data_IF_567150007062
#
_entry.id   IF_567150007062
#
_cell.length_a   1.000
_cell.length_b   1.000
_cell.length_c   1.000
_cell.angle_alpha   90.00
_cell.angle_beta   90.00
_cell.angle_gamma   90.00
#
_symmetry.space_group_name_H-M   'P 1'
#
loop_
_entity.id
_entity.type
_entity.pdbx_description
1 polymer ?
#
# COMPACT_ATOMS: atom_id res chain seq x y z
N UNK A 1 9.53 23.72 -15.44
CA UNK A 1 9.79 24.18 -16.47
C UNK A 1 8.55 25.43 -17.34
N UNK A 2 7.52 25.17 -17.99
CA UNK A 2 6.61 25.44 -18.53
C UNK A 2 6.03 26.96 -18.07
N UNK A 3 5.75 26.87 -16.82
CA UNK A 3 5.04 28.12 -15.92
C UNK A 3 6.19 28.69 -15.93
N UNK A 4 7.12 28.48 -15.49
CA UNK A 4 8.37 29.56 -15.18
C UNK A 4 8.77 30.20 -16.30
N UNK A 5 9.05 29.80 -17.68
CA UNK A 5 9.32 30.52 -18.84
C UNK A 5 7.72 31.31 -19.32
N UNK A 6 6.74 31.05 -18.89
CA UNK A 6 5.49 32.28 -18.92
C UNK A 6 5.81 33.11 -18.18
N UNK A 7 6.51 32.91 -17.02
CA UNK A 7 6.90 34.17 -15.91
C UNK A 7 8.15 34.73 -16.16
N UNK A 8 9.66 34.32 -16.87
CA UNK A 8 10.82 34.69 -17.24
C UNK A 8 10.83 33.89 -18.52
N UNK A 9 10.39 34.52 -19.83
CA UNK A 9 10.72 34.31 -20.71
C UNK A 9 12.06 33.93 -21.51
N UNK A 10 12.69 35.02 -20.94
CA UNK A 10 14.38 34.46 -21.32
C UNK A 10 15.04 33.75 -20.51
N UNK A 11 14.59 33.08 -19.37
CA UNK A 11 15.58 31.93 -18.71
C UNK A 11 15.72 31.09 -19.64
N UNK A 12 17.07 30.33 -19.18
CA UNK A 12 17.08 28.79 -19.78
C UNK A 12 17.04 27.95 -18.92
N UNK A 13 16.09 26.98 -19.25
CA UNK A 13 16.21 25.61 -18.70
C UNK A 13 16.14 24.43 -19.03
N UNK A 14 17.04 23.71 -18.46
CA UNK A 14 17.67 22.89 -18.74
C UNK A 14 16.65 21.62 -17.63
N UNK A 15 16.98 20.46 -18.75
CA UNK A 15 15.97 19.35 -17.92
C UNK A 15 16.80 18.11 -17.83
N UNK A 16 17.28 17.54 -17.42
CA UNK A 16 18.49 16.60 -17.35
C UNK A 16 17.37 14.84 -16.83
N UNK A 17 17.56 14.44 -18.01
CA UNK A 17 16.85 12.75 -17.70
C UNK A 17 17.42 11.56 -17.98
N UNK A 18 16.78 10.51 -17.43
CA UNK A 18 17.04 9.24 -18.34
C UNK A 18 16.15 8.37 -19.41
N UNK A 19 14.83 8.60 -18.84
CA UNK A 19 13.79 8.23 -19.57
C UNK A 19 12.39 9.37 -19.49
N UNK A 20 11.76 9.56 -20.08
CA UNK A 20 10.72 10.62 -20.00
C UNK A 20 9.75 9.85 -19.94
N UNK A 21 8.95 9.73 -18.84
CA UNK A 21 7.86 9.04 -18.53
C UNK A 21 6.27 9.52 -18.67
N UNK A 22 5.66 10.10 -19.74
CA UNK A 22 4.55 11.36 -20.62
C UNK A 22 3.23 10.03 -20.59
N UNK A 23 3.21 9.16 -19.41
CA UNK A 23 2.33 8.23 -19.38
C UNK A 23 0.98 8.97 -19.11
N UNK A 24 0.01 8.99 -20.02
CA UNK A 24 -1.39 9.53 -19.55
C UNK A 24 -2.05 9.91 -21.05
N UNK A 25 -3.11 10.57 -21.33
CA UNK A 25 -3.36 11.37 -22.02
C UNK A 25 -3.17 12.88 -21.80
N UNK A 26 -2.40 13.03 -22.99
CA UNK A 26 -2.18 14.78 -23.74
C UNK A 26 -0.85 14.26 -22.98
N UNK A 27 -0.16 13.82 -22.37
CA UNK A 27 1.33 14.17 -21.68
C UNK A 27 2.52 14.40 -22.60
N UNK A 28 2.46 13.10 -23.78
CA UNK A 28 3.22 13.60 -24.84
C UNK A 28 3.52 14.52 -25.70
N UNK A 29 2.03 15.04 -25.55
CA UNK A 29 1.44 16.55 -26.31
C UNK A 29 2.14 17.99 -25.75
N UNK A 30 1.84 17.63 -24.15
CA UNK A 30 2.69 19.03 -22.90
C UNK A 30 4.11 18.80 -22.97
N UNK A 31 4.91 17.58 -23.16
CA UNK A 31 5.98 17.37 -23.83
C UNK A 31 6.64 18.59 -24.78
N UNK A 32 6.26 17.92 -25.98
CA UNK A 32 6.26 18.72 -27.27
C UNK A 32 5.84 20.06 -27.31
N UNK A 33 4.43 20.34 -26.70
CA UNK A 33 5.00 22.03 -26.24
C UNK A 33 5.99 22.79 -25.00
N UNK A 34 6.41 21.68 -24.55
CA UNK A 34 7.74 22.27 -23.37
C UNK A 34 9.03 22.52 -24.74
N UNK A 35 8.90 21.30 -25.39
CA UNK A 35 10.29 21.11 -26.28
C UNK A 35 9.81 22.69 -26.95
N UNK A 36 9.13 22.57 -28.04
CA UNK A 36 8.32 23.33 -29.38
C UNK A 36 8.51 25.02 -29.39
N UNK A 37 7.40 24.97 -28.18
CA UNK A 37 6.88 26.23 -27.61
C UNK A 37 7.92 26.84 -26.88
N UNK A 38 8.30 26.32 -25.52
CA UNK A 38 8.66 27.17 -24.46
C UNK A 38 10.03 26.89 -24.65
N UNK A 39 10.86 26.19 -25.90
CA UNK A 39 12.19 26.11 -25.85
C UNK A 39 13.03 25.50 -24.44
N UNK A 40 12.48 24.61 -23.70
CA UNK A 40 13.14 23.97 -22.67
C UNK A 40 14.13 22.43 -23.40
N UNK A 41 14.98 23.05 -22.94
CA UNK A 41 16.24 22.01 -23.55
C UNK A 41 15.91 20.45 -22.32
N UNK A 42 16.16 19.67 -23.07
CA UNK A 42 15.68 17.98 -22.60
C UNK A 42 17.27 17.25 -23.07
N UNK A 43 18.03 17.14 -21.80
CA UNK A 43 19.54 16.39 -22.18
C UNK A 43 19.40 14.96 -21.56
N UNK A 44 19.47 14.52 -22.31
CA UNK A 44 19.69 12.85 -21.76
C UNK A 44 20.84 12.48 -21.43
N UNK A 45 20.96 12.45 -19.83
CA UNK A 45 21.82 12.30 -19.24
C UNK A 45 21.60 12.11 -17.37
N UNK A 46 22.15 11.31 -16.87
CA UNK A 46 21.91 11.36 -15.31
C UNK A 46 23.25 12.30 -14.66
N UNK A 47 22.95 13.39 -14.10
CA UNK A 47 23.47 14.04 -13.61
C UNK A 47 24.54 13.56 -12.77
N UNK A 48 26.10 13.67 -12.44
CA UNK A 48 27.16 13.16 -11.59
C UNK A 48 26.85 13.78 -10.54
N UNK A 49 27.03 15.44 -10.33
CA UNK A 49 27.85 15.93 -9.47
C UNK A 49 27.01 17.30 -9.59
N UNK A 50 26.58 17.78 -8.62
CA UNK A 50 26.22 19.37 -8.45
C UNK A 50 26.89 19.62 -7.40
N UNK A 51 27.26 20.82 -7.79
CA UNK A 51 28.47 21.40 -6.94
C UNK A 51 28.21 23.51 -6.92
N UNK A 52 28.80 24.18 -5.90
CA UNK A 52 29.03 25.55 -6.37
C UNK A 52 30.39 26.02 -6.01
N UNK A 53 30.55 27.00 -7.02
CA UNK A 53 32.49 27.26 -6.85
C UNK A 53 32.61 28.71 -7.31
N UNK A 54 32.68 29.44 -6.80
CA UNK A 54 32.63 31.17 -6.89
C UNK A 54 31.69 31.58 -7.08
N UNK A 55 30.15 31.24 -6.20
CA UNK A 55 28.79 31.74 -5.78
C UNK A 55 27.79 31.37 -7.28
N UNK A 56 28.60 30.26 -7.96
CA UNK A 56 28.10 29.80 -9.66
C UNK A 56 27.95 28.71 -8.98
N UNK A 57 26.29 27.75 -9.48
CA UNK A 57 25.96 26.53 -9.37
C UNK A 57 26.00 25.61 -10.64
N UNK A 58 27.19 25.31 -10.57
CA UNK A 58 27.53 24.03 -11.82
C UNK A 58 27.18 22.57 -11.83
N UNK A 59 26.89 22.06 -12.64
CA UNK A 59 25.75 20.61 -12.90
C UNK A 59 26.73 19.90 -13.86
N UNK A 60 27.26 19.18 -13.56
CA UNK A 60 28.15 18.18 -14.21
C UNK A 60 27.57 16.76 -15.05
N UNK A 61 27.43 16.45 -15.56
CA UNK A 61 26.56 15.57 -16.76
C UNK A 61 27.16 15.21 -17.66
N UNK A 62 26.76 13.87 -18.26
CA UNK A 62 27.04 13.03 -19.65
C UNK A 62 25.96 13.17 -20.64
N UNK A 63 26.07 13.80 -21.67
CA UNK A 63 25.14 13.51 -22.60
C UNK A 63 25.21 12.34 -23.25
N UNK A 64 24.17 11.74 -23.23
CA UNK A 64 24.32 10.08 -24.10
C UNK A 64 24.06 10.14 -25.05
N UNK A 65 23.28 11.05 -25.97
CA UNK A 65 22.79 11.15 -27.16
C UNK A 65 24.20 12.02 -27.94
N UNK A 66 24.89 12.63 -27.41
CA UNK A 66 25.99 13.34 -28.03
C UNK A 66 27.38 12.79 -27.47
N UNK A 67 27.67 12.18 -26.47
CA UNK A 67 28.45 10.39 -25.87
C UNK A 67 29.46 11.65 -25.72
N UNK A 68 29.21 12.34 -24.58
CA UNK A 68 30.23 13.74 -24.19
C UNK A 68 29.52 13.96 -22.85
N UNK A 69 30.80 14.20 -21.92
CA UNK A 69 30.65 15.17 -20.51
C UNK A 69 30.45 17.26 -21.14
N UNK A 70 29.03 16.87 -19.95
CA UNK A 70 28.91 18.54 -19.70
C UNK A 70 29.47 18.76 -18.43
N UNK A 71 29.36 20.59 -18.85
CA UNK A 71 29.20 20.85 -17.58
C UNK A 71 28.33 22.71 -17.94
N UNK A 72 27.28 22.75 -16.94
CA UNK A 72 26.42 23.24 -17.33
C UNK A 72 26.62 24.49 -16.07
N UNK A 73 26.63 25.60 -15.70
CA UNK A 73 26.53 26.73 -15.25
C UNK A 73 24.83 26.94 -14.89
N UNK A 74 24.46 27.13 -13.88
CA UNK A 74 23.05 27.92 -13.49
C UNK A 74 23.24 28.58 -12.41
N UNK A 75 21.53 29.59 -12.53
CA UNK A 75 21.69 30.30 -11.48
C UNK A 75 21.19 29.27 -10.11
N UNK A 76 20.27 28.44 -10.33
CA UNK A 76 18.94 27.53 -9.98
C UNK A 76 19.46 26.13 -10.12
N UNK A 77 19.60 24.99 -9.47
CA UNK A 77 19.33 23.99 -9.36
C UNK A 77 17.90 23.39 -8.86
N UNK A 78 16.97 22.70 -9.26
CA UNK A 78 15.81 22.21 -9.19
C UNK A 78 15.93 20.75 -9.16
N UNK A 79 15.96 19.84 -7.73
CA UNK A 79 15.86 18.21 -7.92
C UNK A 79 14.48 18.08 -8.16
N UNK A 80 14.15 17.22 -8.84
CA UNK A 80 12.73 16.84 -9.21
C UNK A 80 12.78 15.49 -8.08
N UNK A 81 12.93 15.46 -6.63
CA UNK A 81 12.63 14.74 -5.79
C UNK A 81 11.27 13.45 -6.15
N UNK A 82 11.21 11.98 -5.84
CA UNK A 82 10.99 11.15 -5.63
C UNK A 82 9.55 11.02 -4.34
N UNK A 83 8.56 10.96 -5.13
CA UNK A 83 7.17 10.44 -3.81
C UNK A 83 7.81 9.49 -2.69
N UNK A 84 8.00 9.39 -1.64
CA UNK A 84 7.97 8.58 -0.25
C UNK A 84 7.02 8.25 0.24
N UNK A 85 6.69 7.56 1.31
CA UNK A 85 5.65 7.18 2.52
C UNK A 85 5.36 8.29 3.24
N UNK A 86 4.48 8.64 3.19
CA UNK A 86 4.02 9.91 4.59
C UNK A 86 4.64 9.36 5.82
N UNK A 87 5.35 10.35 6.86
CA UNK A 87 5.05 10.36 7.65
C UNK A 87 4.77 9.48 9.02
N UNK A 88 4.57 8.32 9.85
CA UNK A 88 3.67 7.55 10.15
C UNK A 88 2.55 6.69 9.62
N UNK A 89 2.67 6.58 8.66
CA UNK A 89 2.07 5.49 7.52
C UNK A 89 1.98 3.79 7.82
N UNK A 90 3.29 4.15 8.54
CA UNK A 90 3.80 2.27 9.61
C UNK A 90 2.81 2.64 10.85
N UNK A 91 2.35 3.22 11.05
CA UNK A 91 1.77 3.16 12.39
C UNK A 91 0.17 3.23 12.50
N UNK A 92 -0.41 3.87 10.94
CA UNK A 92 -0.95 3.71 10.75
C UNK A 92 -1.61 2.73 10.12
N UNK A 93 -0.86 2.06 9.40
CA UNK A 93 -1.09 1.05 8.92
C UNK A 93 -1.25 -0.45 10.41
N UNK A 94 -0.30 -0.53 10.96
CA UNK A 94 -0.56 -1.42 12.45
C UNK A 94 -1.83 -1.29 12.79
N UNK A 95 -2.36 0.28 13.11
CA UNK A 95 -3.66 0.57 14.05
C UNK A 95 -4.94 0.02 13.27
N UNK A 96 -4.85 -0.02 11.45
CA UNK A 96 -6.07 -0.35 10.91
C UNK A 96 -5.60 -1.63 10.34
N UNK A 97 -4.65 -2.37 10.76
CA UNK A 97 -4.01 -3.90 10.29
C UNK A 97 -3.99 -4.05 8.67
N UNK A 98 -3.33 -2.58 8.28
CA UNK A 98 -3.02 -2.64 6.51
C UNK A 98 -1.91 -3.35 6.48
N UNK A 99 -1.39 -4.51 5.58
CA UNK A 99 -0.51 -4.26 5.09
C UNK A 99 0.62 -3.13 4.78
N UNK A 100 1.85 -3.20 4.25
CA UNK A 100 2.35 -2.13 3.70
C UNK A 100 3.49 -3.32 2.32
N UNK A 101 3.51 -2.69 1.41
CA UNK A 101 4.39 -2.93 0.29
C UNK A 101 5.49 -3.02 0.22
N UNK A 102 6.92 -3.41 -0.39
CA UNK A 102 8.27 -3.46 0.03
C UNK A 102 8.71 -2.23 -0.52
N UNK A 103 7.86 -1.06 -0.97
CA UNK A 103 8.20 0.60 -0.88
C UNK A 103 7.69 1.52 0.35
N UNK A 104 7.11 0.63 0.78
CA UNK A 104 6.81 1.94 1.81
C UNK A 104 5.22 2.20 1.77
N UNK A 105 4.25 1.59 0.88
CA UNK A 105 3.42 2.67 0.52
C UNK A 105 2.15 1.60 1.01
N UNK A 106 0.91 1.55 1.17
CA UNK A 106 -0.36 0.86 1.81
C UNK A 106 -0.11 -0.22 0.46
N UNK A 107 -0.69 -1.53 0.42
CA UNK A 107 -0.58 -2.05 0.05
C UNK A 107 -2.43 -2.60 -0.62
N UNK A 108 -2.18 -2.54 -1.82
CA UNK A 108 -4.25 -3.45 -2.39
C UNK A 108 -3.62 -4.86 -2.06
N UNK A 109 -5.04 -5.12 -2.26
CA UNK A 109 -5.57 -6.95 -2.32
C UNK A 109 -4.81 -7.65 -3.63
N UNK A 110 -5.40 -6.82 -4.65
CA UNK A 110 -4.95 -7.59 -5.63
C UNK A 110 -4.69 -6.17 -6.83
N UNK A 111 -3.26 -5.93 -7.57
CA UNK A 111 -3.13 -4.97 -8.40
C UNK A 111 -4.27 -4.72 -9.35
N UNK A 112 -5.12 -5.92 -10.30
CA UNK A 112 -6.15 -5.79 -11.19
C UNK A 112 -7.24 -6.04 -10.48
N UNK A 113 -7.82 -6.53 -10.08
CA UNK A 113 -8.99 -7.03 -9.50
C UNK A 113 -9.45 -6.32 -8.21
N UNK A 114 -8.44 -5.99 -7.36
CA UNK A 114 -9.08 -5.08 -5.94
C UNK A 114 -7.94 -3.96 -5.83
N UNK A 115 -7.67 -2.93 -6.58
CA UNK A 115 -6.99 -2.26 -6.50
C UNK A 115 -7.24 -0.90 -5.78
N UNK A 116 -8.30 -1.21 -4.87
CA UNK A 116 -8.18 -0.05 -3.77
C UNK A 116 -8.89 -0.74 -2.59
N UNK A 117 -9.02 -1.73 -2.18
CA UNK A 117 -9.41 -3.07 -1.45
C UNK A 117 -8.31 -2.88 -0.63
N UNK A 118 -7.78 -3.06 0.91
CA UNK A 118 -7.03 -3.45 1.51
C UNK A 118 -7.30 -5.29 1.97
N UNK A 119 -6.20 -5.90 2.27
CA UNK A 119 -6.28 -7.08 2.97
C UNK A 119 -7.24 -7.52 3.99
N UNK A 120 -7.81 -6.28 4.59
CA UNK A 120 -8.67 -5.97 5.79
C UNK A 120 -9.80 -5.60 5.12
N UNK A 121 -10.81 -6.41 5.42
CA UNK A 121 -12.58 -6.00 5.13
C UNK A 121 -12.75 -4.76 5.87
N UNK A 122 -13.48 -3.66 4.00
CA UNK A 122 -14.01 -2.63 5.29
C UNK A 122 -13.25 -1.55 4.79
N UNK A 123 -11.92 -1.74 4.47
CA UNK A 123 -10.96 -0.40 5.13
C UNK A 123 -10.37 -0.58 3.21
N UNK A 124 -10.60 0.93 2.75
CA UNK A 124 -10.34 0.81 1.11
C UNK A 124 -9.11 1.82 1.31
N UNK A 125 -8.36 2.01 -0.28
CA UNK A 125 -7.00 2.74 -0.12
C UNK A 125 -7.66 3.71 -1.52
N UNK A 126 -7.03 5.19 -1.15
CA UNK A 126 -6.98 5.84 -1.89
C UNK A 126 -6.14 6.92 -2.13
N UNK A 127 -5.61 7.93 -3.60
CA UNK A 127 -4.31 8.50 -3.53
C UNK A 127 -2.72 8.20 -3.25
N UNK A 128 -2.17 9.04 -3.17
CA UNK A 128 -0.75 8.48 -2.75
C UNK A 128 0.07 8.12 -1.63
N UNK A 129 -1.18 7.69 -0.99
CA UNK A 129 -0.64 6.25 0.32
C UNK A 129 -0.30 5.34 -0.49
N UNK A 130 -1.00 4.67 -1.48
CA UNK A 130 -1.09 3.32 -1.74
C UNK A 130 0.71 3.49 -3.35
N UNK A 131 0.38 4.85 -3.66
CA UNK A 131 1.71 4.87 -4.47
C UNK A 131 2.00 6.24 -5.50
N UNK A 132 3.09 6.30 -5.67
CA UNK A 132 3.29 7.17 -6.63
C UNK A 132 2.56 7.38 -7.49
N UNK A 133 1.36 8.59 -7.67
CA UNK A 133 0.47 8.90 -8.58
C UNK A 133 0.31 10.31 -8.61
N UNK A 134 -0.34 10.53 -10.01
CA UNK A 134 -0.91 12.10 -10.24
C UNK A 134 -2.26 12.43 -9.81
N UNK A 135 -2.85 13.72 -9.71
CA UNK A 135 -3.83 13.83 -9.54
C UNK A 135 -5.10 13.13 -10.31
N UNK A 136 -4.86 12.98 -11.67
CA UNK A 136 -6.34 12.21 -12.30
C UNK A 136 -6.14 10.99 -11.99
N UNK A 137 -5.32 9.97 -11.67
CA UNK A 137 -5.64 8.68 -10.84
C UNK A 137 -5.93 8.70 -10.01
N UNK A 138 -5.30 9.63 -8.47
CA UNK A 138 -5.98 9.87 -7.16
C UNK A 138 -7.02 10.09 -7.08
N UNK A 139 -7.96 11.06 -8.49
CA UNK A 139 -9.22 11.71 -8.39
C UNK A 139 -9.96 9.49 -8.71
N UNK A 140 -9.25 9.35 -9.66
CA UNK A 140 -10.54 7.98 -9.88
C UNK A 140 -10.51 7.11 -8.80
N UNK A 141 -8.84 6.75 -8.30
CA UNK A 141 -8.88 5.96 -6.92
C UNK A 141 -10.00 6.30 -5.95
N UNK A 142 -10.08 7.91 -5.66
CA UNK A 142 -10.78 8.13 -4.59
C UNK A 142 -12.19 7.72 -5.10
N UNK A 143 -12.45 8.18 -6.31
CA UNK A 143 -14.17 7.73 -6.50
C UNK A 143 -14.54 6.30 -6.58
N UNK A 144 -13.00 5.08 -6.77
CA UNK A 144 -13.76 3.92 -6.65
C UNK A 144 -13.51 2.95 -5.04
N UNK A 145 -12.74 4.04 -4.20
CA UNK A 145 -12.75 3.37 -3.05
C UNK A 145 -14.10 4.19 -2.47
N UNK A 146 -14.62 5.34 -2.92
CA UNK A 146 -16.01 5.53 -2.07
C UNK A 146 -17.14 4.60 -2.82
N UNK A 147 -17.04 4.21 -3.91
CA UNK A 147 -18.21 2.91 -4.10
C UNK A 147 -17.78 1.71 -3.91
N UNK A 148 -16.70 1.20 -3.59
CA UNK A 148 -16.46 0.12 -2.80
C UNK A 148 -17.05 0.13 -1.38
N UNK A 149 -16.82 1.48 -0.82
CA UNK A 149 -17.35 1.90 0.77
C UNK A 149 -19.48 1.82 0.92
N UNK A 150 -19.18 3.07 -0.48
CA UNK A 150 -21.17 2.73 -0.84
C UNK A 150 -21.63 1.01 -1.22
N UNK A 151 -20.76 0.38 -1.93
CA UNK A 151 -20.93 -1.07 -1.68
C UNK A 151 -22.08 -1.69 -0.96
N UNK A 152 -20.79 -1.71 0.37
CA UNK A 152 -21.47 -2.11 1.67
C UNK A 152 -22.18 -1.68 2.42
N UNK A 153 -22.18 -0.26 2.73
CA UNK A 153 -22.94 0.38 3.34
C UNK A 153 -24.69 0.29 2.42
N UNK A 154 -24.52 0.17 1.79
CA UNK A 154 -26.19 0.22 0.86
C UNK A 154 -26.79 -1.23 0.92
N UNK A 155 -26.16 -1.92 1.70
CA UNK A 155 -26.43 -2.96 1.53
C UNK A 155 -27.39 -3.04 3.19
N UNK A 156 -28.67 -4.23 3.39
CA UNK A 156 -29.18 -4.48 4.53
C UNK A 156 -28.60 -4.96 6.05
N UNK A 157 -27.87 -5.93 5.14
CA UNK A 157 -27.05 -7.12 5.98
C UNK A 157 -25.92 -7.52 5.07
N UNK A 158 -24.78 -7.88 5.78
CA UNK A 158 -23.39 -8.17 5.61
C UNK A 158 -23.15 -9.44 5.53
N UNK A 159 -22.39 -10.08 4.55
CA UNK A 159 -22.11 -11.10 5.12
C UNK A 159 -20.35 -11.78 6.11
N UNK A 160 -20.38 -12.21 6.96
CA UNK A 160 -19.15 -12.57 7.78
C UNK A 160 -18.67 -13.95 7.30
N UNK A 161 -17.39 -13.94 7.80
CA UNK A 161 -16.97 -15.53 7.38
C UNK A 161 -17.38 -16.48 7.90
N UNK A 162 -18.36 -17.82 7.89
CA UNK A 162 -18.34 -18.74 9.26
C UNK A 162 -17.23 -19.20 9.55
N UNK A 163 -15.67 -19.16 9.13
CA UNK A 163 -14.61 -19.61 9.62
C UNK A 163 -14.42 -19.21 11.31
N UNK A 164 -15.57 -19.04 11.90
CA UNK A 164 -15.05 -18.72 13.65
C UNK A 164 -15.15 -19.59 14.45
N UNK A 165 -14.70 -19.18 15.93
CA UNK A 165 -13.72 -19.84 16.70
C UNK A 165 -15.14 -20.36 17.37
N UNK A 166 -15.12 -21.76 18.19
CA UNK A 166 -16.02 -22.35 18.95
C UNK A 166 -15.70 -22.75 19.80
N UNK A 167 -16.61 -22.78 21.08
CA UNK A 167 -16.43 -23.42 22.20
C UNK A 167 -17.00 -24.91 22.77
N UNK A 168 -16.33 -25.86 23.31
CA UNK A 168 -17.11 -26.89 23.58
C UNK A 168 -16.97 -27.01 24.95
N UNK A 169 -18.22 -26.71 25.80
CA UNK A 169 -17.86 -25.93 27.11
C UNK A 169 -17.88 -27.28 28.13
N UNK A 170 -18.06 -28.42 27.40
CA UNK A 170 -17.57 -29.69 28.56
C UNK A 170 -16.14 -30.23 28.77
N UNK A 171 -15.23 -29.84 27.85
CA UNK A 171 -13.75 -29.67 27.56
C UNK A 171 -13.21 -28.33 28.11
N UNK A 172 -14.15 -27.55 28.76
CA UNK A 172 -13.17 -26.13 28.63
C UNK A 172 -12.23 -25.55 29.64
N UNK A 173 -12.21 -26.58 30.84
CA UNK A 173 -11.80 -26.25 31.90
C UNK A 173 -11.79 -24.50 32.57
N UNK A 174 -12.06 -23.46 32.18
CA UNK A 174 -12.19 -22.18 32.83
C UNK A 174 -10.48 -21.47 33.13
N UNK A 175 -9.21 -22.15 32.14
CA UNK A 175 -8.59 -22.18 32.17
C UNK A 175 -7.68 -20.42 31.77
N UNK A 176 -8.60 -19.78 30.97
CA UNK A 176 -8.38 -18.34 30.11
C UNK A 176 -7.31 -18.23 29.68
N UNK A 177 -6.75 -18.75 29.03
CA UNK A 177 -5.43 -18.22 28.31
C UNK A 177 -5.79 -17.75 27.02
N UNK A 178 -7.10 -18.52 26.47
CA UNK A 178 -7.62 -17.76 25.43
C UNK A 178 -7.84 -16.45 25.28
N UNK A 179 -8.25 -15.45 26.56
CA UNK A 179 -8.57 -14.33 26.42
C UNK A 179 -7.09 -13.23 25.89
N UNK A 180 -5.94 -14.01 26.49
CA UNK A 180 -4.83 -13.09 25.79
C UNK A 180 -4.67 -13.24 24.59
N UNK A 181 -4.69 -14.74 24.16
CA UNK A 181 -4.78 -14.50 22.81
C UNK A 181 -5.33 -14.58 21.35
N UNK A 182 -7.05 -13.58 21.97
CA UNK A 182 -7.54 -13.14 20.97
C UNK A 182 -6.99 -11.45 20.68
N UNK A 183 -6.49 -11.22 19.26
CA UNK A 183 -6.31 -10.07 19.31
C UNK A 183 -7.48 -9.03 18.59
N UNK A 184 -8.79 -9.61 18.55
CA UNK A 184 -9.68 -8.67 18.65
C UNK A 184 -10.69 -8.84 19.63
N UNK A 185 -10.02 -9.42 21.11
CA UNK A 185 -11.50 -9.23 22.35
C UNK A 185 -12.46 -9.92 22.08
N UNK A 186 -12.59 -11.08 21.07
CA UNK A 186 -14.07 -11.60 21.01
C UNK A 186 -14.44 -12.89 21.43
N UNK A 187 -13.74 -12.90 22.87
CA UNK A 187 -13.37 -13.94 23.92
C UNK A 187 -14.61 -13.31 25.24
N UNK A 188 -15.06 -14.21 25.79
CA UNK A 188 -15.82 -13.65 27.26
C UNK A 188 -15.05 -15.12 28.25
N UNK A 189 -16.02 -14.37 29.20
CA UNK A 189 -15.97 -15.80 30.40
C UNK A 189 -17.13 -15.54 30.74
N UNK A 190 -18.17 -17.18 30.71
CA UNK A 190 -19.35 -16.65 31.61
C UNK A 190 -19.50 -18.04 31.94
N UNK A 191 -19.79 -17.96 33.32
CA UNK A 191 -19.88 -19.24 34.21
C UNK A 191 -18.97 -20.09 34.16
N UNK A 192 -17.43 -18.95 34.28
CA UNK A 192 -16.53 -19.99 34.36
C UNK A 192 -16.16 -20.47 33.14
N UNK A 193 -17.21 -20.66 31.96
CA UNK A 193 -16.43 -21.01 30.73
C UNK A 193 -16.18 -20.10 29.70
N UNK A 194 -15.02 -19.90 29.00
CA UNK A 194 -15.11 -19.32 27.59
C UNK A 194 -16.55 -19.18 26.83
N UNK A 195 -16.76 -18.29 26.41
CA UNK A 195 -17.45 -18.17 25.60
C UNK A 195 -17.86 -16.92 23.78
N UNK A 196 -17.66 -17.53 23.20
CA UNK A 196 -16.18 -16.16 21.92
C UNK A 196 -17.97 -15.82 21.16
N UNK A 197 -17.58 -14.27 21.15
CA UNK A 197 -18.48 -14.05 20.29
C UNK A 197 -18.41 -13.90 18.49
N UNK A 198 -19.40 -14.74 18.28
CA UNK A 198 -19.47 -14.92 16.49
C UNK A 198 -19.14 -13.73 15.82
N UNK A 199 -19.28 -12.95 15.85
CA UNK A 199 -19.68 -11.86 15.00
C UNK A 199 -18.21 -10.62 15.42
N UNK A 200 -17.60 -11.08 16.33
CA UNK A 200 -16.10 -9.85 16.48
C UNK A 200 -15.11 -11.12 15.98
N UNK A 201 -15.24 -12.32 15.82
CA UNK A 201 -14.04 -13.27 15.67
C UNK A 201 -13.72 -13.11 14.40
N UNK A 202 -12.76 -12.84 14.03
CA UNK A 202 -11.93 -13.12 12.60
C UNK A 202 -11.30 -14.31 12.14
N UNK A 203 -11.87 -15.38 13.01
CA UNK A 203 -11.43 -16.59 12.56
C UNK A 203 -9.65 -17.34 12.34
N UNK A 204 -9.16 -16.23 13.27
CA UNK A 204 -7.59 -16.58 13.07
C UNK A 204 -6.94 -17.47 13.21
N UNK A 205 -7.64 -18.30 14.14
CA UNK A 205 -7.34 -19.20 15.25
C UNK A 205 -5.92 -19.47 16.13
N UNK A 206 -6.26 -18.20 16.72
CA UNK A 206 -5.01 -18.28 17.85
C UNK A 206 -5.14 -18.27 19.24
N UNK A 207 -6.51 -18.42 19.94
CA UNK A 207 -7.34 -19.61 20.92
C UNK A 207 -7.49 -20.76 20.63
N UNK A 208 -7.41 -21.47 19.55
CA UNK A 208 -7.50 -22.26 19.11
C UNK A 208 -5.83 -23.48 19.47
N UNK A 209 -4.99 -22.48 18.86
CA UNK A 209 -3.43 -23.24 19.22
C UNK A 209 -2.91 -23.07 20.64
N UNK A 210 -3.54 -22.06 21.16
CA UNK A 210 -3.19 -21.80 22.65
C UNK A 210 -3.92 -22.93 23.55
N UNK A 211 -5.47 -23.19 23.57
CA UNK A 211 -6.08 -23.75 24.37
C UNK A 211 -5.49 -25.77 24.81
N UNK A 212 -5.20 -25.55 25.73
CA UNK A 212 -4.96 -27.09 26.14
C UNK A 212 -5.67 -28.07 26.41
N UNK A 213 -6.99 -27.66 26.54
CA UNK A 213 -8.02 -28.90 26.77
C UNK A 213 -8.58 -28.99 25.05
N UNK A 214 -7.98 -28.46 24.08
CA UNK A 214 -8.71 -28.83 22.82
C UNK A 214 -10.12 -28.23 22.72
N UNK A 215 -10.52 -27.66 23.81
CA UNK A 215 -11.90 -27.12 24.14
C UNK A 215 -12.75 -26.20 22.81
N UNK A 216 -11.35 -25.51 22.07
CA UNK A 216 -12.01 -24.19 21.26
C UNK A 216 -11.03 -25.20 19.45
N UNK A 217 -12.08 -25.37 18.78
CA UNK A 217 -12.08 -25.54 17.46
C UNK A 217 -12.58 -24.28 16.57
N UNK A 218 -11.78 -24.28 15.20
CA UNK A 218 -12.40 -23.05 14.34
C UNK A 218 -13.58 -23.83 13.04
N UNK A 219 -14.49 -23.73 13.41
CA UNK A 219 -15.68 -23.93 12.27
C UNK A 219 -14.99 -24.01 10.67
N UNK A 220 -15.23 -25.34 10.25
CA UNK A 220 -14.34 -25.73 8.79
C UNK A 220 -12.64 -25.50 9.07
N UNK A 221 -12.43 -25.55 10.29
CA UNK A 221 -10.71 -26.14 10.90
C UNK A 221 -11.04 -26.88 11.53
N UNK A 222 -11.81 -27.83 12.28
CA UNK A 222 -11.94 -28.65 13.18
C UNK A 222 -10.66 -29.96 13.31
N UNK A 223 -9.98 -29.95 14.35
CA UNK A 223 -8.90 -31.26 14.56
C UNK A 223 -9.69 -32.06 14.23
N UNK A 224 -10.40 -33.17 13.93
CA UNK A 224 -10.64 -33.59 12.95
C UNK A 224 -10.26 -33.91 11.67
N UNK A 225 -10.50 -32.83 10.92
CA UNK A 225 -10.47 -32.19 9.33
C UNK A 225 -9.13 -31.79 9.79
N UNK A 226 -8.38 -31.52 10.02
CA UNK A 226 -6.99 -31.09 9.98
C UNK A 226 -5.95 -32.18 10.41
N UNK A 227 -6.58 -33.56 11.54
CA UNK A 227 -5.98 -34.27 11.42
C UNK A 227 -6.03 -35.58 10.09
N UNK A 228 -7.86 -35.49 9.58
CA UNK A 228 -7.40 -36.42 8.18
C UNK A 228 -7.21 -35.37 7.36
N UNK A 229 -6.21 -34.22 6.77
CA UNK A 229 -5.47 -34.01 6.25
C UNK A 229 -4.30 -34.45 6.44
N UNK A 230 -3.74 -34.10 7.45
CA UNK A 230 -2.41 -34.75 7.72
C UNK A 230 -1.97 -36.09 7.72
N UNK A 231 -3.05 -37.21 7.72
CA UNK A 231 -3.14 -38.64 7.78
C UNK A 231 -3.21 -38.84 6.22
N UNK A 232 -3.73 -37.97 5.30
CA UNK A 232 -3.72 -38.06 4.14
C UNK A 232 -2.68 -37.46 3.17
N UNK A 233 -1.96 -36.94 3.64
CA UNK A 233 -0.35 -36.62 3.33
C UNK A 233 0.88 -37.12 3.78
N UNK A 234 0.88 -37.98 5.10
CA UNK A 234 1.33 -38.78 5.81
C UNK A 234 1.04 -40.13 4.95
N UNK A 235 0.22 -40.79 4.67
CA UNK A 235 0.13 -41.89 3.44
C UNK A 235 -0.85 -42.83 3.99
N UNK A 236 -1.58 -42.44 4.84
CA UNK A 236 -2.89 -43.27 5.49
C UNK A 236 -2.06 -44.60 6.25
N UNK A 237 -1.89 -44.52 7.40
CA UNK A 237 -1.90 -45.66 8.43
C UNK A 237 -2.93 -46.33 8.50
#
# INVERSE_FOLDING_TARGET
GLLFKELVPDAEVYSFYIDLRTVGKNYEDFLRRAQEEAGIQFIRGKVSKIYEEDGVVKILAVDTLLNRRIEVEVDMAVLALPMVPADGIEELASKMRIQIDNNGFLQELHPKLHPVESATPGIFLAGAAQSPKDIQDTVAQASAAASKALEILSQDKISHTPIVATVNRDLCSGCRLCLSACPYGAIEMVDGRAEINEIICEGCGACVSTCPSRAISLRNFTYEQLDAMIEAVAGGI
#
